data_IF_441613781721
#
_entry.id   IF_441613781721
#
_cell.length_a   1.000
_cell.length_b   1.000
_cell.length_c   1.000
_cell.angle_alpha   90.00
_cell.angle_beta   90.00
_cell.angle_gamma   90.00
#
_symmetry.space_group_name_H-M   'P 1'
#
loop_
_entity.id
_entity.type
_entity.pdbx_description
1 polymer ?
#
# COMPACT_ATOMS: atom_id res chain seq x y z
N UNK A 1 3.25 -17.47 7.38
CA UNK A 1 2.59 -17.42 5.98
C UNK A 1 0.80 -16.78 6.70
N UNK A 2 0.20 -15.71 6.82
CA UNK A 2 -0.74 -15.13 7.40
C UNK A 2 -2.04 -16.47 6.94
N UNK A 3 -3.23 -16.30 8.20
CA UNK A 3 -4.08 -16.65 8.05
C UNK A 3 -5.06 -15.24 7.02
N UNK A 4 -6.58 -16.16 6.12
CA UNK A 4 -7.02 -15.28 5.28
C UNK A 4 -7.26 -14.17 6.37
N UNK A 5 -7.60 -14.44 7.67
CA UNK A 5 -8.68 -13.81 8.63
C UNK A 5 -7.35 -12.46 9.34
N UNK A 6 -5.76 -12.95 9.00
CA UNK A 6 -5.17 -12.23 9.44
C UNK A 6 -4.93 -10.86 8.04
N UNK A 7 -4.46 -11.82 7.32
CA UNK A 7 -4.59 -10.94 6.03
C UNK A 7 -6.07 -9.82 5.68
N UNK A 8 -7.15 -10.30 5.91
CA UNK A 8 -8.27 -9.51 6.35
C UNK A 8 -8.18 -7.91 7.11
N UNK A 9 -8.07 -8.75 8.06
CA UNK A 9 -7.49 -7.43 9.23
C UNK A 9 -6.27 -6.26 8.71
N UNK A 10 -5.18 -6.88 8.38
CA UNK A 10 -4.46 -6.13 7.35
C UNK A 10 -4.91 -5.44 6.29
N UNK A 11 -5.48 -5.64 5.30
CA UNK A 11 -6.54 -5.02 4.48
C UNK A 11 -7.11 -3.82 4.77
N UNK A 12 -7.56 -4.62 5.96
CA UNK A 12 -8.59 -3.18 6.79
C UNK A 12 -7.62 -1.73 7.13
N UNK A 13 -6.58 -1.85 7.31
CA UNK A 13 -5.61 -0.66 7.95
C UNK A 13 -5.63 -0.08 6.51
N UNK A 14 -5.22 -0.59 5.07
CA UNK A 14 -5.05 0.40 3.59
C UNK A 14 -6.50 0.54 3.33
N UNK A 15 -7.88 0.23 4.03
CA UNK A 15 -8.82 0.42 3.71
C UNK A 15 -9.16 1.97 4.05
N UNK A 16 -8.54 2.05 5.38
CA UNK A 16 -8.72 2.98 6.79
C UNK A 16 -8.07 4.39 5.72
N UNK A 17 -6.78 3.83 5.57
CA UNK A 17 -6.38 4.98 4.60
C UNK A 17 -6.97 5.48 3.52
N UNK A 18 -7.29 4.94 2.60
CA UNK A 18 -7.88 5.00 1.79
C UNK A 18 -9.42 5.84 2.07
N UNK A 19 -10.10 5.26 2.51
CA UNK A 19 -11.09 6.32 3.43
C UNK A 19 -10.64 7.59 4.12
N UNK A 20 -9.85 7.77 4.62
CA UNK A 20 -9.13 9.32 5.17
C UNK A 20 -9.11 10.24 3.90
N UNK A 21 -8.26 9.71 2.86
CA UNK A 21 -7.65 10.27 1.99
C UNK A 21 -9.20 10.76 0.86
N UNK A 22 -9.83 9.60 0.89
CA UNK A 22 -11.17 10.21 -0.12
C UNK A 22 -11.71 11.30 0.87
N UNK A 23 -12.27 11.36 2.11
CA UNK A 23 -12.89 12.13 2.63
C UNK A 23 -12.46 13.37 3.23
N UNK A 24 -10.72 13.60 3.21
CA UNK A 24 -10.11 14.68 3.39
C UNK A 24 -9.02 14.74 2.31
N UNK A 25 -9.30 14.90 0.86
CA UNK A 25 -9.07 14.78 -0.22
C UNK A 25 -7.93 16.24 0.49
N UNK A 26 -6.26 16.17 -0.05
CA UNK A 26 -6.08 17.62 0.11
C UNK A 26 -5.32 17.88 1.35
N UNK A 27 -5.60 16.48 2.05
CA UNK A 27 -5.12 16.91 3.55
C UNK A 27 -3.74 15.97 3.79
N UNK A 28 -2.74 16.43 4.04
CA UNK A 28 -1.59 15.36 3.77
C UNK A 28 -1.65 14.95 5.52
N UNK A 29 -2.10 15.27 6.63
CA UNK A 29 -2.30 15.01 7.73
C UNK A 29 -3.97 14.91 8.23
N UNK A 30 -4.73 14.39 7.94
CA UNK A 30 -6.39 14.03 7.88
C UNK A 30 -6.38 13.39 9.63
N UNK A 31 -7.73 13.80 9.96
CA UNK A 31 -8.03 13.63 11.01
C UNK A 31 -8.13 11.76 10.74
N UNK A 32 -7.57 10.91 11.72
CA UNK A 32 -7.85 9.11 12.13
C UNK A 32 -8.93 8.89 11.75
N UNK A 33 -8.78 7.89 11.32
CA UNK A 33 -10.08 6.91 11.05
C UNK A 33 -10.04 6.87 12.60
N UNK A 34 -11.84 6.42 13.12
CA UNK A 34 -12.08 6.16 14.11
C UNK A 34 -11.74 4.42 14.43
N UNK A 35 -11.70 3.31 13.85
CA UNK A 35 -11.80 2.33 13.22
C UNK A 35 -10.16 1.78 13.68
N UNK A 36 -9.04 2.44 13.52
CA UNK A 36 -8.19 2.79 13.70
C UNK A 36 -7.89 2.17 15.33
N UNK A 37 -8.17 3.23 16.14
CA UNK A 37 -8.22 2.95 17.55
C UNK A 37 -9.03 2.05 18.12
N UNK A 38 -10.45 1.59 17.41
CA UNK A 38 -11.25 0.71 17.63
C UNK A 38 -10.34 -0.56 17.67
N UNK A 39 -9.50 -1.28 16.77
CA UNK A 39 -8.89 -2.10 16.22
C UNK A 39 -7.53 -2.31 17.30
N UNK A 40 -7.62 -0.79 18.11
CA UNK A 40 -6.24 -0.94 19.36
C UNK A 40 -5.36 0.06 19.04
N UNK A 41 -5.32 0.51 17.82
CA UNK A 41 -3.99 1.48 17.42
C UNK A 41 -4.03 3.10 17.18
N UNK A 42 -2.94 3.18 17.71
CA UNK A 42 -2.66 4.84 17.33
C UNK A 42 -1.95 5.18 16.48
N UNK A 43 -2.47 6.23 15.75
CA UNK A 43 -1.77 6.79 14.48
C UNK A 43 -0.93 7.46 15.15
N UNK A 44 0.77 7.42 14.83
CA UNK A 44 1.65 8.54 15.00
C UNK A 44 2.71 8.98 14.50
N UNK A 45 2.37 8.56 13.06
CA UNK A 45 2.92 9.78 11.74
C UNK A 45 1.88 9.25 10.32
N UNK A 46 1.91 10.48 9.45
CA UNK A 46 1.13 9.85 8.51
C UNK A 46 2.67 9.90 7.48
N UNK A 47 1.67 9.19 6.04
CA UNK A 47 2.83 9.39 5.14
C UNK A 47 2.18 10.15 4.04
N UNK A 48 2.37 11.26 3.32
CA UNK A 48 2.44 11.87 2.46
C UNK A 48 3.20 11.86 1.05
N UNK A 49 2.56 12.15 0.33
CA UNK A 49 3.05 12.25 -1.09
C UNK A 49 2.49 13.14 -2.55
N UNK A 50 3.16 13.23 -3.11
CA UNK A 50 2.86 14.34 -4.77
C UNK A 50 1.54 13.37 -4.73
N UNK A 51 0.45 13.89 -5.08
CA UNK A 51 -0.54 12.86 -5.98
C UNK A 51 -0.72 13.44 -7.42
N UNK A 52 0.73 12.59 -8.14
CA UNK A 52 1.04 12.62 -9.54
C UNK A 52 0.16 11.87 -10.45
N UNK A 53 -1.23 11.64 -9.87
CA UNK A 53 -1.81 10.94 -10.69
C UNK A 53 -1.74 11.03 -12.10
N UNK A 54 -1.06 10.31 -12.58
CA UNK A 54 -0.69 9.30 -14.27
C UNK A 54 -1.83 9.85 -14.86
N UNK A 55 -3.10 10.37 -14.60
CA UNK A 55 -4.73 10.91 -16.12
C UNK A 55 -3.87 11.97 -16.87
N UNK A 56 -4.36 11.58 -17.91
CA UNK A 56 -3.61 12.11 -19.38
C UNK A 56 -4.57 13.49 -19.33
N UNK A 57 -5.84 13.56 -18.46
CA UNK A 57 -6.16 15.10 -18.13
C UNK A 57 -5.69 15.39 -16.74
N UNK A 58 -5.01 16.99 -16.59
CA UNK A 58 -4.69 17.05 -15.17
C UNK A 58 -6.18 17.55 -14.92
N UNK A 59 -6.90 17.03 -14.07
CA UNK A 59 -7.96 17.56 -13.25
C UNK A 59 -7.70 19.31 -13.32
N UNK A 60 -8.22 19.75 -14.09
CA UNK A 60 -8.19 21.36 -14.20
C UNK A 60 -8.14 22.09 -13.02
N UNK A 61 -7.20 22.64 -11.80
CA UNK A 61 -7.34 23.56 -11.54
C UNK A 61 -6.09 23.32 -10.13
N UNK A 62 -4.98 23.83 -10.06
CA UNK A 62 -4.59 24.65 -9.33
C UNK A 62 -4.09 23.53 -8.16
N UNK A 63 -2.88 22.38 -8.40
CA UNK A 63 -2.28 21.84 -7.31
C UNK A 63 -2.57 21.59 -6.21
N UNK A 64 -2.78 20.36 -5.83
CA UNK A 64 -2.32 20.28 -4.16
C UNK A 64 -0.61 19.19 -4.40
N UNK A 65 -0.19 20.13 -3.57
CA UNK A 65 1.42 19.31 -3.89
C UNK A 65 1.46 18.21 -2.84
N UNK A 66 0.71 17.80 -1.67
CA UNK A 66 0.86 17.01 -1.03
C UNK A 66 -0.53 16.05 -0.60
N UNK A 67 -1.06 15.16 -0.84
CA UNK A 67 -2.31 14.13 -0.02
C UNK A 67 -1.47 12.97 0.43
N UNK A 68 -2.25 12.42 1.31
CA UNK A 68 -2.49 11.60 2.47
C UNK A 68 -2.12 10.18 1.93
N UNK A 69 -1.05 9.81 1.49
CA UNK A 69 -0.55 8.13 0.69
C UNK A 69 -0.85 7.17 2.18
N UNK A 70 -0.96 7.54 3.42
CA UNK A 70 -1.03 6.23 4.09
C UNK A 70 -0.34 6.87 5.85
N UNK A 71 -0.23 5.55 6.68
CA UNK A 71 0.27 6.24 7.76
C UNK A 71 1.23 5.01 9.03
N UNK A 72 1.39 5.86 9.79
CA UNK A 72 2.29 4.76 11.00
C UNK A 72 1.66 4.50 11.88
N UNK A 73 1.04 3.40 12.39
CA UNK A 73 0.33 3.08 13.63
C UNK A 73 1.28 2.24 14.57
N UNK A 74 1.12 2.76 16.15
CA UNK A 74 1.57 1.72 17.29
C UNK A 74 0.73 1.41 17.34
N UNK A 75 0.59 0.11 18.00
CA UNK A 75 -0.51 -0.80 18.98
C UNK A 75 -0.72 -0.34 20.30
N UNK A 76 -1.36 -0.04 20.18
CA UNK A 76 -1.66 0.40 21.83
C UNK A 76 -1.71 -0.94 23.08
N UNK A 77 -1.56 -2.16 22.84
CA UNK A 77 -1.45 -3.26 24.14
C UNK A 77 -0.14 -3.66 24.05
N UNK A 78 0.69 -3.29 22.86
CA UNK A 78 2.43 -3.50 22.71
C UNK A 78 3.11 -2.24 22.14
N UNK A 79 3.83 -1.41 23.34
CA UNK A 79 4.17 -0.48 22.47
C UNK A 79 5.74 -1.40 21.77
N UNK A 80 5.99 -0.65 20.57
CA UNK A 80 7.09 -1.18 19.89
C UNK A 80 6.84 -2.93 18.86
N UNK A 81 5.34 -2.39 18.43
CA UNK A 81 4.74 -3.17 17.00
C UNK A 81 4.10 -1.77 16.56
N UNK A 82 4.41 -1.62 15.23
CA UNK A 82 3.63 -0.83 14.48
C UNK A 82 3.58 -1.47 13.26
N UNK A 83 2.16 -0.84 12.69
CA UNK A 83 1.98 -1.56 11.23
C UNK A 83 2.02 0.45 10.35
N UNK A 84 2.81 0.43 9.15
CA UNK A 84 2.90 1.29 7.79
C UNK A 84 2.17 0.76 6.94
N UNK A 85 0.92 1.73 6.69
CA UNK A 85 -0.25 1.44 5.83
C UNK A 85 -0.13 2.38 4.47
N UNK A 86 -0.16 1.86 3.08
CA UNK A 86 -0.01 2.40 2.07
C UNK A 86 -1.29 2.31 0.93
N UNK A 87 -1.99 3.33 1.11
CA UNK A 87 -3.42 2.99 -0.13
C UNK A 87 -2.82 2.73 -1.66
N UNK A 88 -3.81 2.36 -1.91
CA UNK A 88 -3.25 2.51 -3.51
C UNK A 88 -4.35 3.83 -4.29
N UNK A 89 -4.51 3.69 -5.54
CA UNK A 89 -5.21 4.47 -6.21
C UNK A 89 -6.17 3.97 -6.94
N UNK A 90 -7.33 5.13 -7.62
CA UNK A 90 -8.54 4.52 -8.11
C UNK A 90 -7.80 3.63 -9.20
N UNK A 91 -8.09 2.42 -9.17
CA UNK A 91 -8.03 1.17 -10.23
C UNK A 91 -8.59 1.91 -11.91
N UNK A 92 -9.44 2.83 -11.78
CA UNK A 92 -9.71 3.02 -13.18
C UNK A 92 -8.35 4.18 -14.42
N UNK A 93 -7.66 4.75 -13.21
CA UNK A 93 -6.82 5.39 -13.40
C UNK A 93 -5.55 4.80 -14.22
N UNK A 94 -5.20 3.65 -13.11
CA UNK A 94 -4.04 2.47 -13.18
C UNK A 94 -4.73 2.04 -14.65
N UNK A 95 -5.75 1.61 -14.78
CA UNK A 95 -6.12 1.04 -16.71
C UNK A 95 -5.78 1.56 -17.51
N UNK A 96 -6.07 3.05 -16.84
CA UNK A 96 -5.96 4.40 -18.18
C UNK A 96 -4.66 4.32 -18.91
N UNK A 97 -3.63 4.55 -17.64
CA UNK A 97 -2.31 4.69 -18.21
C UNK A 97 -1.29 3.45 -18.41
N UNK A 98 -1.46 1.91 -18.11
CA UNK A 98 -1.28 0.80 -18.71
C UNK A 98 -1.54 1.20 -20.57
N UNK A 99 -2.91 1.99 -20.16
CA UNK A 99 -3.16 1.11 -22.30
C UNK A 99 -2.55 2.10 -22.85
N UNK A 100 -2.27 3.04 -22.03
CA UNK A 100 -1.56 4.74 -22.95
C UNK A 100 0.16 4.25 -22.92
N UNK A 101 0.10 2.95 -22.52
CA UNK A 101 2.11 2.96 -22.91
C UNK A 101 3.14 3.73 -22.18
N UNK A 102 2.47 4.17 -21.00
CA UNK A 102 3.44 5.46 -19.77
C UNK A 102 4.04 4.39 -18.87
N UNK A 103 4.56 3.16 -19.32
CA UNK A 103 5.09 1.75 -18.70
C UNK A 103 6.85 2.26 -18.99
N UNK A 104 7.29 2.57 -18.54
CA UNK A 104 8.69 3.07 -18.69
C UNK A 104 9.73 2.36 -16.94
N UNK A 105 10.93 1.89 -17.17
CA UNK A 105 11.27 1.57 -16.89
C UNK A 105 12.66 2.47 -15.83
N UNK A 106 12.93 2.65 -14.20
CA UNK A 106 14.17 3.05 -14.04
C UNK A 106 14.74 2.67 -13.03
N UNK A 107 16.32 2.80 -12.82
CA UNK A 107 17.05 2.10 -11.91
C UNK A 107 17.29 3.11 -10.62
N UNK A 108 16.80 3.65 -9.67
CA UNK A 108 16.87 4.26 -8.93
C UNK A 108 17.97 4.51 -7.99
N UNK A 109 18.50 2.97 -7.76
CA UNK A 109 19.66 2.89 -6.82
C UNK A 109 20.92 2.56 -7.40
N UNK A 110 21.86 3.31 -7.48
CA UNK A 110 23.02 3.19 -8.46
C UNK A 110 23.36 2.12 -8.03
N UNK A 111 23.88 1.38 -7.18
CA UNK A 111 24.47 0.58 -6.13
C UNK A 111 24.41 -1.01 -6.99
N UNK A 112 23.26 -1.10 -7.32
CA UNK A 112 22.31 -2.37 -8.51
C UNK A 112 21.56 -1.61 -9.59
N UNK A 113 22.45 -1.09 -10.35
CA UNK A 113 21.92 -0.60 -11.77
C UNK A 113 20.98 -1.65 -12.88
N UNK A 114 21.33 -2.71 -12.05
CA UNK A 114 20.34 -4.20 -12.78
C UNK A 114 18.40 -4.23 -12.37
N UNK A 115 18.84 -3.57 -10.77
CA UNK A 115 17.21 -3.63 -9.96
C UNK A 115 16.50 -2.00 -11.44
N UNK A 116 15.71 -2.67 -11.97
CA UNK A 116 14.72 -1.67 -12.36
C UNK A 116 13.15 -1.51 -11.68
N UNK A 117 12.57 -0.50 -11.74
CA UNK A 117 11.54 -0.48 -10.97
C UNK A 117 10.71 0.26 -12.30
N UNK A 118 8.90 0.24 -12.17
CA UNK A 118 8.56 1.28 -12.69
C UNK A 118 8.58 2.84 -12.74
N UNK A 119 8.92 3.09 -13.75
CA UNK A 119 8.90 5.07 -13.46
C UNK A 119 8.12 5.99 -12.82
N UNK A 120 6.94 5.62 -13.16
CA UNK A 120 6.03 6.38 -12.14
C UNK A 120 5.71 5.75 -10.73
N UNK A 121 5.62 4.28 -10.62
CA UNK A 121 5.38 4.31 -9.19
C UNK A 121 6.25 4.50 -8.67
N UNK A 122 7.84 4.86 -8.71
CA UNK A 122 9.02 4.90 -8.01
C UNK A 122 9.10 6.78 -7.79
N UNK A 123 8.32 7.25 -8.53
CA UNK A 123 8.25 8.77 -8.64
C UNK A 123 7.37 9.14 -7.42
N UNK A 124 6.30 8.48 -7.19
CA UNK A 124 5.36 8.63 -6.15
C UNK A 124 5.95 8.17 -5.13
N UNK A 125 6.67 7.25 -4.96
CA UNK A 125 7.74 6.74 -3.80
C UNK A 125 8.22 8.02 -3.53
N UNK A 126 9.33 8.31 -4.27
CA UNK A 126 10.71 9.03 -4.17
C UNK A 126 9.93 10.50 -3.71
N UNK A 127 8.83 10.58 -4.01
CA UNK A 127 7.99 11.94 -3.41
C UNK A 127 7.65 12.11 -1.78
N UNK A 128 7.49 10.71 -1.17
CA UNK A 128 6.96 10.69 0.04
C UNK A 128 7.57 11.36 1.03
N UNK A 129 7.11 11.73 1.89
CA UNK A 129 7.32 12.19 3.08
C UNK A 129 6.54 11.83 4.27
N UNK A 130 7.35 11.85 5.53
CA UNK A 130 6.73 11.39 7.33
C UNK A 130 6.59 12.66 7.59
N UNK A 131 5.04 12.56 7.97
CA UNK A 131 4.55 13.62 8.75
C UNK A 131 4.17 13.37 10.11
N UNK A 132 5.15 13.92 11.29
CA UNK A 132 4.44 13.79 12.56
C UNK A 132 3.02 14.41 12.74
N UNK A 133 2.74 13.28 14.15
CA UNK A 133 1.56 14.08 14.08
C UNK A 133 1.88 15.20 15.70
N UNK A 134 2.73 15.08 16.11
CA UNK A 134 3.02 16.14 17.73
C UNK A 134 4.56 16.94 16.89
N UNK A 135 3.71 18.13 16.99
CA UNK A 135 4.92 19.27 16.53
C UNK A 135 5.96 19.56 17.40
N UNK A 136 5.96 19.38 18.64
CA UNK A 136 7.26 19.11 19.89
C UNK A 136 8.44 18.46 19.35
N UNK A 137 8.23 17.03 18.84
CA UNK A 137 9.04 16.27 18.32
C UNK A 137 10.03 17.15 17.59
N UNK A 138 10.62 17.98 18.06
CA UNK A 138 11.87 18.74 17.33
C UNK A 138 12.58 17.63 15.98
N UNK A 139 12.24 16.40 15.56
CA UNK A 139 12.52 15.72 14.89
C UNK A 139 12.30 15.76 13.47
N UNK A 140 12.68 16.72 12.67
CA UNK A 140 12.53 16.75 11.31
C UNK A 140 12.98 15.98 10.05
N UNK A 141 11.70 15.11 9.96
CA UNK A 141 12.23 14.04 9.12
C UNK A 141 11.90 14.51 7.12
N UNK A 142 11.55 15.29 7.09
CA UNK A 142 11.15 16.03 5.82
C UNK A 142 12.58 16.10 4.86
N UNK A 143 13.48 16.02 5.37
CA UNK A 143 15.14 15.74 4.60
C UNK A 143 15.39 14.43 4.30
N UNK A 144 14.67 13.37 4.72
CA UNK A 144 15.46 12.28 4.80
C UNK A 144 13.91 10.97 3.74
N UNK A 145 14.76 9.86 3.38
CA UNK A 145 13.90 9.17 2.62
C UNK A 145 12.70 8.49 3.23
N UNK A 146 11.68 7.92 3.12
CA UNK A 146 11.14 7.73 3.74
C UNK A 146 10.87 6.41 4.70
N UNK A 147 11.96 5.27 4.25
CA UNK A 147 12.82 4.12 5.43
C UNK A 147 13.78 4.96 6.15
N UNK A 148 14.21 5.83 6.00
CA UNK A 148 14.67 5.82 7.00
C UNK A 148 14.32 7.07 8.12
N UNK A 149 13.42 7.59 7.71
CA UNK A 149 12.51 8.20 8.70
C UNK A 149 11.85 6.93 9.55
N UNK A 150 11.26 6.14 8.71
CA UNK A 150 10.12 5.80 9.33
C UNK A 150 11.17 4.97 10.30
N UNK A 151 12.47 4.38 10.06
CA UNK A 151 13.05 3.64 10.64
C UNK A 151 13.70 4.28 12.27
N UNK A 152 14.21 5.75 11.88
CA UNK A 152 14.42 6.84 13.11
C UNK A 152 12.89 7.36 13.86
N UNK A 153 11.56 6.93 13.13
CA UNK A 153 10.58 7.00 14.05
C UNK A 153 10.40 5.91 14.62
N UNK A 154 10.16 4.89 14.57
CA UNK A 154 9.89 3.77 15.32
C UNK A 154 10.91 3.26 15.95
N UNK A 155 12.03 3.43 15.49
CA UNK A 155 13.43 2.62 16.12
C UNK A 155 13.86 1.58 15.16
N UNK A 156 15.09 0.60 14.91
CA UNK A 156 15.42 0.33 14.20
C UNK A 156 15.48 -1.21 14.73
N UNK A 157 15.31 -1.88 15.98
CA UNK A 157 14.98 -2.79 16.80
C UNK A 157 13.51 -3.62 16.70
N UNK A 158 12.31 -2.23 16.46
CA UNK A 158 10.93 -2.44 16.68
C UNK A 158 10.33 -3.81 15.77
N UNK A 159 9.13 -3.75 15.67
CA UNK A 159 8.60 -5.01 15.14
C UNK A 159 7.61 -4.07 14.32
N UNK A 160 7.70 -4.51 12.66
CA UNK A 160 6.41 -3.47 12.41
C UNK A 160 5.91 -4.17 11.09
N UNK A 161 5.02 -4.27 10.36
CA UNK A 161 4.61 -4.99 9.34
C UNK A 161 4.15 -3.51 8.07
N UNK A 162 4.78 -3.94 6.66
CA UNK A 162 3.92 -2.93 5.97
C UNK A 162 2.76 -3.53 5.29
N UNK A 163 1.81 -2.64 4.99
CA UNK A 163 0.63 -3.07 4.02
C UNK A 163 0.37 -2.45 3.09
N UNK A 164 -0.05 -2.67 1.95
CA UNK A 164 -0.31 -1.98 1.22
C UNK A 164 -1.29 -2.51 -0.04
N UNK A 165 -2.22 -1.88 -0.72
CA UNK A 165 -3.25 -2.44 -2.19
C UNK A 165 -2.89 -1.74 -3.01
N UNK A 166 -2.88 -2.77 -4.52
CA UNK A 166 -3.02 -2.24 -5.54
C UNK A 166 -1.19 -1.13 -5.97
N UNK A 167 -1.41 -0.07 -6.34
CA UNK A 167 -0.07 0.68 -6.44
C UNK A 167 0.33 0.94 -4.56
N UNK A 168 -0.49 1.04 -3.96
CA UNK A 168 -0.20 1.16 -2.46
C UNK A 168 0.71 -0.28 -2.24
N UNK A 169 0.88 -1.33 -3.08
CA UNK A 169 1.87 -2.43 -2.58
C UNK A 169 2.87 -2.42 -3.72
N UNK A 170 2.77 -2.03 -4.62
CA UNK A 170 4.21 -1.67 -5.71
C UNK A 170 5.08 -0.92 -4.77
N UNK A 171 4.48 0.50 -4.29
CA UNK A 171 5.08 1.40 -3.76
C UNK A 171 5.36 0.51 -2.31
N UNK A 172 4.85 -0.04 -1.80
CA UNK A 172 4.91 -0.56 -0.73
C UNK A 172 6.61 -1.07 -0.54
N UNK A 173 6.60 -2.10 -1.93
CA UNK A 173 7.68 -2.73 -2.06
C UNK A 173 9.30 -2.14 -2.51
N UNK A 174 8.68 -0.90 -3.05
CA UNK A 174 9.95 -0.49 -2.54
C UNK A 174 10.47 0.20 -1.27
N UNK A 175 9.77 0.46 -0.71
CA UNK A 175 9.61 1.07 0.95
C UNK A 175 10.76 -0.71 1.69
N UNK A 176 10.38 -1.57 1.00
CA UNK A 176 10.93 -3.28 1.83
C UNK A 176 11.97 -3.53 1.24
N UNK A 177 12.61 -2.68 0.14
CA UNK A 177 13.62 -2.46 -0.82
C UNK A 177 14.31 -1.89 -0.08
N UNK A 178 14.33 -0.77 0.20
CA UNK A 178 15.23 0.15 1.11
C UNK A 178 15.41 0.08 2.56
N UNK A 179 14.27 -0.29 3.38
CA UNK A 179 14.18 -0.33 5.02
C UNK A 179 14.38 -1.81 5.31
N UNK A 180 14.95 -2.61 4.26
CA UNK A 180 14.70 -4.23 4.80
C UNK A 180 16.57 -4.03 5.17
N UNK A 181 17.21 -3.33 5.16
CA UNK A 181 18.83 -3.21 5.47
C UNK A 181 19.03 -2.60 6.29
N UNK A 182 17.99 -1.68 7.01
CA UNK A 182 18.34 -0.65 8.07
C UNK A 182 17.26 -1.58 9.44
N UNK A 183 16.41 -2.19 9.19
CA UNK A 183 15.55 -2.69 10.18
C UNK A 183 15.40 -4.13 9.97
N UNK A 184 15.95 -5.35 10.94
CA UNK A 184 15.91 -6.58 10.55
C UNK A 184 14.41 -6.74 11.11
N UNK A 185 13.76 -6.70 11.97
CA UNK A 185 12.40 -6.97 12.18
C UNK A 185 11.05 -6.46 11.34
N UNK A 186 11.30 -7.10 10.49
CA UNK A 186 10.23 -6.40 9.34
C UNK A 186 9.45 -7.57 9.09
N UNK A 187 8.10 -6.70 8.54
CA UNK A 187 7.49 -8.24 7.65
C UNK A 187 6.31 -7.32 6.66
N UNK A 188 6.19 -7.87 5.91
CA UNK A 188 4.85 -7.26 4.94
C UNK A 188 3.67 -8.16 4.82
N UNK A 189 2.45 -7.52 4.83
CA UNK A 189 1.19 -8.35 3.49
C UNK A 189 0.72 -7.15 2.71
N UNK A 190 0.75 -7.78 1.47
CA UNK A 190 0.21 -6.47 0.09
C UNK A 190 -0.88 -7.53 -0.32
N UNK A 191 -1.73 -6.52 -1.30
CA UNK A 191 -2.93 -7.08 -1.39
C UNK A 191 -2.99 -6.86 -3.40
N UNK A 192 -3.34 -7.41 -4.08
CA UNK A 192 -3.70 -6.98 -5.39
C UNK A 192 -2.45 -6.64 -6.04
N UNK A 193 -0.68 -6.52 -5.57
CA UNK A 193 0.10 -6.08 -5.94
C UNK A 193 0.63 -5.77 -7.57
N UNK A 194 0.47 -4.79 -8.32
CA UNK A 194 0.99 -5.17 -10.04
C UNK A 194 2.11 -5.17 -9.52
N UNK A 195 2.89 -6.00 -10.57
CA UNK A 195 4.36 -6.00 -10.92
C UNK A 195 5.24 -4.91 -10.92
N UNK A 196 5.99 -4.61 -9.69
CA UNK A 196 6.87 -3.28 -9.50
C UNK A 196 7.58 -3.10 -10.13
N UNK A 197 8.42 -4.37 -10.61
CA UNK A 197 9.99 -3.80 -11.75
C UNK A 197 10.07 -5.17 -12.08
N UNK A 198 11.09 -4.86 -12.57
CA UNK A 198 11.85 -6.04 -13.34
C UNK A 198 12.37 -7.36 -12.45
N UNK A 199 12.47 -8.76 -13.20
CA UNK A 199 12.74 -9.75 -12.26
C UNK A 199 14.10 -9.56 -10.98
N UNK A 200 15.04 -9.06 -11.31
CA UNK A 200 16.33 -8.50 -10.41
C UNK A 200 15.78 -7.85 -9.31
N UNK A 201 14.90 -6.94 -9.35
CA UNK A 201 14.14 -5.90 -8.29
C UNK A 201 13.51 -7.26 -7.40
N UNK A 202 12.34 -8.30 -7.95
CA UNK A 202 11.78 -8.81 -7.11
C UNK A 202 12.29 -9.82 -6.19
N UNK A 203 13.56 -10.60 -6.88
CA UNK A 203 14.72 -11.31 -6.25
C UNK A 203 15.81 -10.08 -5.36
N UNK A 204 15.75 -9.43 -5.30
CA UNK A 204 16.19 -8.43 -4.15
C UNK A 204 15.79 -8.30 -3.07
N UNK A 205 14.69 -7.97 -3.13
CA UNK A 205 13.48 -7.78 -2.34
C UNK A 205 13.40 -9.24 -1.71
N UNK A 206 13.00 -10.17 -2.32
CA UNK A 206 13.02 -11.47 -1.48
C UNK A 206 14.17 -11.99 -0.85
N UNK A 207 15.37 -11.40 -0.85
CA UNK A 207 16.57 -11.78 -0.58
C UNK A 207 17.09 -10.98 0.60
N UNK A 208 15.99 -10.35 0.60
CA UNK A 208 16.72 -8.70 1.88
C UNK A 208 15.43 -8.43 2.76
N UNK A 209 14.20 -9.01 2.29
CA UNK A 209 13.41 -8.67 2.64
C UNK A 209 12.21 -9.70 3.04
N UNK A 210 13.01 -10.90 3.26
CA UNK A 210 11.94 -12.42 3.15
C UNK A 210 10.51 -12.63 4.02
N UNK A 211 10.17 -11.84 5.06
CA UNK A 211 9.26 -12.05 5.94
C UNK A 211 8.27 -11.16 5.11
N UNK A 212 7.47 -11.93 3.82
CA UNK A 212 6.10 -10.93 3.34
C UNK A 212 5.15 -12.45 2.36
N UNK A 213 4.15 -11.14 2.51
CA UNK A 213 3.21 -12.20 1.56
C UNK A 213 2.59 -11.31 1.07
N UNK A 214 2.02 -12.15 -0.23
CA UNK A 214 1.21 -11.14 -1.54
C UNK A 214 0.11 -12.08 -1.40
N UNK A 215 -1.67 -11.42 -1.50
CA UNK A 215 -2.37 -11.97 -1.61
C UNK A 215 -3.43 -11.35 -2.77
N UNK A 216 -3.56 -12.22 -4.04
CA UNK A 216 -4.12 -11.76 -5.10
C UNK A 216 -5.16 -12.67 -5.46
N UNK A 217 -6.34 -11.79 -5.86
CA UNK A 217 -7.46 -13.01 -6.23
C UNK A 217 -7.72 -13.35 -6.89
N UNK A 218 -8.05 -15.01 -7.65
CA UNK A 218 -7.50 -14.81 -8.78
C UNK A 218 -8.48 -14.48 -10.10
N UNK A 219 -9.38 -13.71 -10.14
CA UNK A 219 -10.05 -13.09 -11.31
C UNK A 219 -9.64 -11.50 -11.34
N UNK A 220 -8.37 -11.05 -9.79
CA UNK A 220 -7.98 -9.60 -10.39
C UNK A 220 -6.88 -9.61 -11.71
N UNK A 221 -7.39 -8.51 -12.18
CA UNK A 221 -6.14 -8.54 -13.66
C UNK A 221 -5.20 -8.02 -13.05
N UNK A 222 -5.32 -6.90 -12.18
CA UNK A 222 -4.31 -6.14 -11.78
C UNK A 222 -2.66 -6.64 -10.99
N UNK A 223 -2.85 -7.62 -10.69
CA UNK A 223 -1.29 -8.19 -10.29
C UNK A 223 -0.65 -8.96 -11.51
N UNK A 224 -1.54 -9.01 -12.82
CA UNK A 224 -0.81 -9.40 -14.15
C UNK A 224 -0.23 -8.06 -14.89
N UNK A 225 -0.27 -7.10 -14.02
CA UNK A 225 0.16 -5.42 -14.92
C UNK A 225 1.02 -4.93 -14.15
N UNK A 226 2.04 -4.27 -15.19
CA UNK A 226 2.36 -4.62 -16.42
C UNK A 226 2.54 -5.46 -16.73
N UNK A 227 2.85 -6.00 -18.09
CA UNK A 227 2.78 -7.48 -18.44
C UNK A 227 4.01 -8.26 -18.69
N UNK A 228 4.24 -9.68 -18.40
CA UNK A 228 5.64 -10.04 -18.08
C UNK A 228 6.89 -9.88 -19.79
N UNK A 229 6.03 -9.22 -20.87
CA UNK A 229 6.83 -9.44 -22.10
C UNK A 229 7.35 -8.59 -22.07
N UNK A 230 7.16 -7.15 -21.39
CA UNK A 230 7.98 -6.16 -21.12
C UNK A 230 8.79 -6.16 -20.25
N UNK A 231 9.36 -7.54 -19.81
CA UNK A 231 10.24 -6.96 -18.82
C UNK A 231 10.08 -7.34 -17.61
N UNK A 232 8.93 -6.74 -16.97
CA UNK A 232 8.01 -6.72 -15.66
C UNK A 232 8.06 -8.08 -15.34
N UNK A 233 8.53 -8.10 -13.96
CA UNK A 233 8.23 -9.23 -12.42
C UNK A 233 6.96 -8.93 -11.78
N UNK A 234 6.43 -10.20 -11.03
CA UNK A 234 5.54 -10.05 -10.38
C UNK A 234 6.74 -10.77 -8.58
N UNK A 235 6.37 -9.97 -7.38
CA UNK A 235 6.88 -10.15 -6.82
C UNK A 235 6.88 -11.65 -6.20
N UNK A 236 7.47 -12.50 -5.57
CA UNK A 236 7.86 -13.95 -5.02
C UNK A 236 7.12 -14.02 -3.67
N UNK A 237 6.25 -15.07 -3.32
CA UNK A 237 5.59 -15.74 -2.26
C UNK A 237 4.01 -14.71 -2.33
N UNK A 238 3.57 -14.79 -3.51
CA UNK A 238 2.28 -14.78 -4.20
C UNK A 238 1.54 -15.68 -3.16
N UNK A 239 -0.15 -15.55 -3.05
CA UNK A 239 -0.57 -16.29 -2.59
C UNK A 239 -1.82 -15.78 -3.23
N UNK A 240 -2.55 -16.95 -4.56
CA UNK A 240 -3.60 -16.72 -4.78
C UNK A 240 -4.63 -17.33 -4.37
N UNK A 241 -5.85 -16.64 -4.12
CA UNK A 241 -6.85 -17.22 -3.36
C UNK A 241 -8.33 -16.84 -4.53
N UNK A 242 -9.07 -17.87 -4.41
CA UNK A 242 -10.46 -18.28 -4.73
C UNK A 242 -11.27 -17.67 -3.12
N UNK A 243 -12.84 -17.27 -3.22
CA UNK A 243 -13.08 -16.56 -2.76
C UNK A 243 -13.29 -17.55 -1.03
N UNK A 244 -13.33 -17.14 0.09
CA UNK A 244 -13.00 -17.77 1.49
C UNK A 244 -14.77 -17.71 1.81
N UNK A 245 -15.76 -16.78 1.41
CA UNK A 245 -17.08 -16.23 2.09
C UNK A 245 -18.08 -16.53 0.77
N UNK A 246 -19.31 -16.75 1.08
CA UNK A 246 -20.66 -16.75 0.00
C UNK A 246 -20.87 -15.99 0.34
N UNK A 247 -20.55 -14.79 -0.08
CA UNK A 247 -21.00 -13.20 -0.31
C UNK A 247 -21.38 -12.93 -1.94
N UNK A 248 -22.40 -12.92 -2.29
CA UNK A 248 -22.00 -12.26 -3.83
C UNK A 248 -21.67 -11.07 -4.60
N UNK A 249 -20.99 -11.45 -4.92
CA UNK A 249 -20.06 -10.09 -5.60
C UNK A 249 -19.75 -10.09 -7.06
N UNK A 250 -20.07 -9.26 -7.82
CA UNK A 250 -19.92 -8.80 -9.07
C UNK A 250 -18.36 -9.32 -9.46
N UNK A 251 -18.34 -9.91 -10.71
CA UNK A 251 -17.46 -10.28 -11.33
C UNK A 251 -16.85 -9.49 -12.38
N UNK A 252 -16.68 -8.31 -12.06
CA UNK A 252 -16.11 -7.28 -13.09
C UNK A 252 -14.77 -6.89 -12.43
N UNK A 253 -13.98 -6.54 -13.47
CA UNK A 253 -12.53 -6.04 -13.32
C UNK A 253 -12.50 -5.12 -12.09
N UNK A 254 -13.05 -4.15 -12.02
CA UNK A 254 -13.02 -3.38 -10.91
C UNK A 254 -13.23 -4.10 -9.64
N UNK A 255 -14.61 -4.80 -9.14
CA UNK A 255 -15.34 -5.39 -8.57
C UNK A 255 -14.32 -6.50 -7.98
N UNK A 256 -13.34 -6.70 -8.82
CA UNK A 256 -12.30 -7.87 -8.41
C UNK A 256 -10.80 -7.58 -7.79
N UNK A 257 -11.36 -6.11 -7.82
CA UNK A 257 -9.50 -5.53 -7.40
C UNK A 257 -10.21 -4.54 -6.50
N UNK A 258 -11.02 -4.22 -6.00
CA UNK A 258 -11.38 -2.78 -4.67
C UNK A 258 -11.08 -3.88 -3.20
N UNK A 259 -10.68 -3.65 -2.74
CA UNK A 259 -10.16 -3.59 -1.47
C UNK A 259 -11.25 -4.73 -0.09
N UNK A 260 -12.16 -3.49 -0.53
CA UNK A 260 -13.61 -3.97 0.32
C UNK A 260 -13.74 -5.25 -0.24
N UNK A 261 -14.03 -4.96 -1.33
CA UNK A 261 -14.04 -6.95 -1.98
C UNK A 261 -13.51 -7.89 -1.65
N UNK A 262 -11.71 -7.09 -1.08
CA UNK A 262 -10.45 -8.33 -1.06
C UNK A 262 -11.60 -9.10 0.57
N UNK A 263 -11.09 -7.96 0.90
CA UNK A 263 -12.07 -8.19 2.92
C UNK A 263 -13.14 -9.21 2.40
N UNK A 264 -13.94 -9.13 2.15
CA UNK A 264 -15.09 -9.53 1.97
C UNK A 264 -14.56 -11.23 1.28
N UNK A 265 -14.03 -10.72 0.59
CA UNK A 265 -13.65 -12.37 0.21
C UNK A 265 -12.48 -13.18 0.79
N UNK A 266 -12.27 -12.50 1.67
CA UNK A 266 -10.89 -13.03 2.78
C UNK A 266 -11.38 -13.78 4.34
N UNK A 267 -12.89 -12.64 4.16
CA UNK A 267 -13.22 -12.85 5.92
C UNK A 267 -14.25 -11.99 6.11
N UNK A 268 -15.80 -12.73 6.83
CA UNK A 268 -17.03 -12.00 6.64
C UNK A 268 -17.14 -11.32 7.98
N UNK A 269 -16.17 -11.59 9.04
CA UNK A 269 -16.79 -11.01 10.13
C UNK A 269 -16.00 -9.77 10.10
N UNK A 270 -14.27 -10.23 9.65
CA UNK A 270 -13.95 -8.63 9.63
C UNK A 270 -14.35 -7.67 8.08
N UNK A 271 -14.91 -8.25 6.76
CA UNK A 271 -15.94 -7.29 6.12
C UNK A 271 -17.14 -6.56 7.04
N UNK A 272 -17.63 -7.40 8.28
CA UNK A 272 -19.00 -6.95 8.61
C UNK A 272 -18.44 -5.70 9.89
N UNK A 273 -16.93 -6.24 10.20
CA UNK A 273 -16.18 -4.96 10.94
C UNK A 273 -16.27 -3.40 10.38
N UNK A 274 -15.66 -4.09 9.38
CA UNK A 274 -14.77 -2.44 8.55
C UNK A 274 -16.36 -1.42 8.05
N UNK A 275 -17.48 -2.39 7.40
CA UNK A 275 -18.49 -1.81 6.76
C UNK A 275 -19.37 -1.33 7.95
N UNK A 276 -19.08 -0.98 8.60
CA UNK A 276 -20.28 -1.26 10.06
C UNK A 276 -20.60 0.25 10.39
N UNK A 277 -20.35 1.47 9.29
CA UNK A 277 -20.38 2.53 8.89
C UNK A 277 -20.83 2.82 7.84
N UNK A 278 -21.14 1.68 7.25
CA UNK A 278 -21.94 2.08 5.54
C UNK A 278 -21.16 1.80 4.71
N UNK A 279 -19.86 1.89 4.59
CA UNK A 279 -18.68 1.46 3.95
C UNK A 279 -18.82 0.38 2.91
N UNK A 280 -19.56 0.49 2.36
CA UNK A 280 -20.28 -0.53 1.04
C UNK A 280 -20.07 -0.24 -0.06
N UNK A 281 -19.04 -1.10 -1.32
CA UNK A 281 -19.20 -0.51 -2.68
C UNK A 281 -20.48 -0.89 -3.49
N UNK A 282 -20.88 -0.56 -4.59
CA UNK A 282 -21.70 -0.99 -5.56
C UNK A 282 -21.59 -2.59 -6.20
N UNK A 283 -20.49 -3.39 -5.57
CA UNK A 283 -20.11 -4.61 -6.14
C UNK A 283 -21.02 -5.93 -5.38
N UNK A 284 -20.77 -5.62 -3.79
CA UNK A 284 -21.42 -6.03 -3.29
C UNK A 284 -23.25 -6.38 -3.38
N UNK A 285 -23.77 -7.12 -3.67
CA UNK A 285 -25.36 -7.38 -3.66
C UNK A 285 -26.10 -8.45 -2.84
N UNK A 286 -25.98 -7.16 -1.46
CA UNK A 286 -26.84 -7.67 -0.17
C UNK A 286 -27.86 -7.95 -0.19
#
# INVERSE_FOLDING_TARGET
MYTYKEAANFAAFVLYAAKMNEQYYNNPTPPADPRIKEDGWKVIAYISANDLSFSVTPRKSVWPDHVCYGYVAEKSSSPEEYVVAIRGTDPSIFLEDIHDGLIDFTSPWTHFPKVEVSQGFFSVYDSMKLMTIEPESHHDYSNLKLAEAIAQLIGVNSQFTIIGHSLGSAIASYLMYEIGSITPNHSACLFACPRPGNKEFSKHVTQNFSNFAVFNYIDDVIPHLPPEILGYSSLDYTNEFKPQTKLDISDGPLCSHYLINYIARLDLDVFKRVTKYGDIDSCINL
#
